data_IF_201809249973
#
_entry.id   IF_201809249973
#
_cell.length_a   1.000
_cell.length_b   1.000
_cell.length_c   1.000
_cell.angle_alpha   90.00
_cell.angle_beta   90.00
_cell.angle_gamma   90.00
#
_symmetry.space_group_name_H-M   'P 1'
#
loop_
_entity.id
_entity.type
_entity.pdbx_description
1 polymer ?
#
# COMPACT_ATOMS: atom_id res chain seq x y z
N UNK A 1 7.98 33.43 37.98
CA UNK A 1 8.63 32.25 37.53
C UNK A 1 8.60 31.20 38.81
N UNK A 2 8.41 30.05 38.36
CA UNK A 2 7.77 29.06 39.54
C UNK A 2 9.08 28.61 40.54
N UNK A 3 9.49 28.86 41.55
CA UNK A 3 10.11 28.43 42.70
C UNK A 3 10.41 27.11 43.15
N UNK A 4 10.64 26.20 42.24
CA UNK A 4 10.49 25.12 42.18
C UNK A 4 11.51 24.51 43.32
N UNK A 5 12.40 25.30 44.26
CA UNK A 5 13.11 25.02 45.19
C UNK A 5 12.68 25.24 46.56
N UNK A 6 11.24 25.58 46.75
CA UNK A 6 10.82 25.75 48.36
C UNK A 6 9.94 23.84 48.34
N UNK A 7 9.44 23.60 47.46
CA UNK A 7 8.54 22.02 47.15
C UNK A 7 8.72 20.91 46.34
N UNK A 8 9.93 20.08 46.88
CA UNK A 8 10.58 18.96 45.55
C UNK A 8 8.93 18.45 45.51
N UNK A 9 8.01 18.12 46.39
CA UNK A 9 6.41 17.52 45.59
C UNK A 9 6.04 18.54 44.23
N UNK A 10 5.82 19.68 44.34
CA UNK A 10 5.33 20.46 43.12
C UNK A 10 6.70 19.93 41.92
N UNK A 11 7.64 20.29 42.06
CA UNK A 11 8.92 19.81 41.33
C UNK A 11 8.63 18.09 40.46
N UNK A 12 8.28 17.02 41.62
CA UNK A 12 7.75 15.20 41.08
C UNK A 12 6.80 15.56 40.16
N UNK A 13 5.15 16.48 40.75
CA UNK A 13 4.52 16.92 40.02
C UNK A 13 4.64 17.12 38.73
N UNK A 14 5.36 18.06 38.01
CA UNK A 14 5.91 19.17 37.03
C UNK A 14 6.17 17.99 36.23
N UNK A 15 7.25 17.18 36.62
CA UNK A 15 8.28 16.34 35.70
C UNK A 15 6.59 15.28 35.45
N UNK A 16 6.44 14.74 36.27
CA UNK A 16 5.33 13.57 35.85
C UNK A 16 4.01 13.86 34.91
N UNK A 17 3.70 15.03 35.15
CA UNK A 17 2.56 16.01 34.65
C UNK A 17 3.41 15.86 32.59
N UNK A 18 4.64 16.20 32.70
CA UNK A 18 5.51 16.21 31.18
C UNK A 18 5.62 15.22 30.50
N UNK A 19 5.53 14.39 31.88
CA UNK A 19 6.49 12.42 31.24
C UNK A 19 4.62 12.38 30.39
N UNK A 20 3.57 12.41 31.33
CA UNK A 20 2.16 11.43 30.46
C UNK A 20 1.83 12.39 29.40
N UNK A 21 2.20 13.66 29.21
CA UNK A 21 1.94 14.89 27.94
C UNK A 21 2.88 14.37 26.69
N UNK A 22 4.29 14.42 27.23
CA UNK A 22 5.00 13.62 25.90
C UNK A 22 4.19 12.08 25.64
N UNK A 23 4.08 11.31 26.16
CA UNK A 23 3.63 10.13 26.66
C UNK A 23 2.36 10.18 25.13
N UNK A 24 1.28 11.28 25.50
CA UNK A 24 0.55 11.08 24.73
C UNK A 24 0.25 11.90 23.48
N UNK A 25 1.32 12.63 23.36
CA UNK A 25 2.09 13.13 21.87
C UNK A 25 2.25 12.11 21.12
N UNK A 26 3.40 11.40 21.80
CA UNK A 26 3.91 10.03 20.77
C UNK A 26 3.05 8.99 20.11
N UNK A 27 1.56 8.92 21.39
CA UNK A 27 0.81 7.82 20.96
C UNK A 27 -0.60 8.50 19.82
N UNK A 28 -0.55 9.65 19.45
CA UNK A 28 -1.12 10.36 18.47
C UNK A 28 -0.10 10.38 17.30
N UNK A 29 0.93 10.23 17.02
CA UNK A 29 1.69 9.99 15.70
C UNK A 29 2.23 9.06 15.08
N UNK A 30 1.33 7.46 15.42
CA UNK A 30 1.03 6.31 14.81
C UNK A 30 1.04 6.77 13.27
N UNK A 31 1.78 6.77 12.71
CA UNK A 31 0.64 6.71 10.68
C UNK A 31 -0.35 6.13 10.82
N UNK A 32 -1.50 6.20 10.18
CA UNK A 32 -2.33 5.56 9.45
C UNK A 32 -1.62 4.66 8.34
N UNK A 33 -2.21 3.28 8.99
CA UNK A 33 -1.66 2.00 7.80
C UNK A 33 -2.94 2.22 6.45
N UNK A 34 -2.22 2.53 5.44
CA UNK A 34 -3.29 2.33 4.25
C UNK A 34 -3.18 1.39 3.45
N UNK A 35 -4.42 0.62 3.73
CA UNK A 35 -4.37 -0.70 2.46
C UNK A 35 -5.52 -0.39 1.45
N UNK A 36 -5.24 -1.40 0.72
CA UNK A 36 -6.28 -0.74 -0.67
C UNK A 36 -6.71 -2.44 -1.18
N UNK A 37 -7.87 -2.44 -1.76
CA UNK A 37 -8.19 -3.89 -1.96
C UNK A 37 -7.76 -3.64 -3.87
N UNK A 38 -7.03 -4.85 -4.16
CA UNK A 38 -6.44 -4.99 -5.70
C UNK A 38 -6.72 -6.79 -6.14
N UNK A 39 -7.32 -6.76 -7.38
CA UNK A 39 -6.73 -8.05 -8.04
C UNK A 39 -5.50 -8.41 -8.29
N UNK A 40 -5.47 -9.44 -8.22
CA UNK A 40 -3.82 -10.32 -7.89
C UNK A 40 -4.28 -11.66 -9.21
N UNK A 41 -3.52 -11.76 -9.90
CA UNK A 41 -3.47 -13.23 -10.78
C UNK A 41 -1.89 -13.73 -10.39
N UNK A 42 -2.14 -15.47 -10.31
CA UNK A 42 -0.92 -16.06 -9.92
C UNK A 42 -0.60 -16.55 -11.36
N UNK A 43 0.65 -16.31 -11.73
CA UNK A 43 1.38 -17.23 -12.90
C UNK A 43 1.58 -18.73 -12.92
N UNK A 44 1.44 -19.57 -11.89
CA UNK A 44 1.29 -21.00 -12.24
C UNK A 44 0.38 -22.02 -12.25
N UNK A 45 -1.26 -20.70 -11.82
CA UNK A 45 -2.20 -21.45 -11.33
C UNK A 45 -3.00 -20.67 -12.23
N UNK A 46 -3.08 -19.70 -12.68
CA UNK A 46 -4.23 -18.84 -13.62
C UNK A 46 -5.17 -17.94 -12.45
N UNK A 47 -5.32 -18.56 -10.87
CA UNK A 47 -6.27 -17.99 -10.33
C UNK A 47 -6.08 -16.76 -9.94
N UNK A 48 -7.16 -16.13 -10.17
CA UNK A 48 -7.18 -14.76 -9.77
C UNK A 48 -8.49 -14.55 -8.86
N UNK A 49 -7.62 -13.57 -7.83
CA UNK A 49 -8.06 -13.18 -6.30
C UNK A 49 -7.98 -12.18 -5.97
N UNK A 50 -8.92 -11.31 -5.18
CA UNK A 50 -9.37 -9.64 -4.70
C UNK A 50 -8.06 -9.94 -3.36
N UNK A 51 -7.19 -9.55 -2.51
CA UNK A 51 -7.04 -9.03 -1.69
C UNK A 51 -6.66 -7.84 -0.76
N UNK A 52 -6.56 -7.41 -0.16
CA UNK A 52 -6.20 -6.25 1.29
C UNK A 52 -4.61 -6.33 0.85
N UNK A 53 -3.90 -4.98 0.38
CA UNK A 53 -2.35 -5.21 0.59
C UNK A 53 -2.09 -3.72 1.35
N UNK A 54 -0.85 -3.73 2.29
CA UNK A 54 -0.79 -2.96 2.73
C UNK A 54 0.49 -2.00 1.56
N UNK A 55 0.33 -0.54 1.37
CA UNK A 55 1.65 0.12 0.95
C UNK A 55 2.82 -0.21 0.70
N UNK A 56 3.91 -0.60 0.10
CA UNK A 56 4.85 -1.34 0.44
C UNK A 56 5.01 -2.46 0.57
N UNK A 57 3.94 -3.49 0.23
CA UNK A 57 4.17 -4.61 0.37
C UNK A 57 4.88 -5.15 -0.74
N UNK A 58 5.74 -6.23 -0.66
CA UNK A 58 6.72 -6.82 -1.86
C UNK A 58 6.06 -8.13 -2.31
N UNK A 59 6.06 -7.93 -3.45
CA UNK A 59 5.98 -8.58 -4.57
C UNK A 59 6.86 -9.56 -4.97
N UNK A 60 6.19 -10.89 -5.83
CA UNK A 60 4.99 -11.89 -5.84
C UNK A 60 4.50 -12.40 -4.17
N UNK A 61 3.07 -12.28 -4.53
CA UNK A 61 2.46 -12.51 -3.33
C UNK A 61 2.21 -14.12 -3.08
N UNK A 62 1.86 -14.73 -1.95
CA UNK A 62 1.68 -15.87 -2.49
C UNK A 62 0.06 -16.43 -2.73
N UNK A 63 0.05 -17.16 -3.40
CA UNK A 63 -1.33 -17.78 -4.03
C UNK A 63 -1.97 -18.77 -3.07
N UNK A 64 -3.47 -17.91 -2.65
CA UNK A 64 -3.76 -19.06 -1.92
C UNK A 64 -4.54 -20.28 -2.32
N UNK A 65 -4.86 -20.22 -3.48
CA UNK A 65 -5.18 -21.81 -4.22
C UNK A 65 -4.04 -22.66 -4.50
N UNK A 66 -2.49 -22.26 -4.82
CA UNK A 66 -1.37 -23.10 -5.01
C UNK A 66 -0.08 -23.30 -3.71
N UNK A 67 -0.85 -22.19 -3.48
CA UNK A 67 0.40 -21.62 -2.11
C UNK A 67 1.89 -21.31 -2.56
N UNK A 68 2.54 -20.77 -4.01
CA UNK A 68 3.44 -19.99 -4.29
C UNK A 68 3.33 -19.24 -4.37
N UNK A 69 4.91 -18.33 -4.11
CA UNK A 69 5.02 -16.73 -4.35
C UNK A 69 4.70 -16.39 -5.57
N UNK A 70 3.95 -16.50 -6.31
CA UNK A 70 3.85 -16.15 -7.84
C UNK A 70 2.22 -15.62 -8.46
N UNK A 71 1.77 -14.66 -7.06
CA UNK A 71 0.58 -13.82 -7.48
C UNK A 71 1.28 -12.22 -7.70
N UNK A 72 1.13 -11.31 -9.07
CA UNK A 72 1.29 -10.27 -9.22
C UNK A 72 -0.29 -9.86 -9.44
N UNK A 73 -0.25 -8.43 -9.49
CA UNK A 73 -1.55 -7.41 -9.61
C UNK A 73 -1.83 -8.25 -11.01
N UNK A 74 -3.32 -8.21 -11.04
CA UNK A 74 -3.68 -8.18 -12.59
C UNK A 74 -4.60 -6.67 -12.64
N UNK A 75 -4.68 -7.28 -14.18
CA UNK A 75 -5.04 -6.10 -15.10
C UNK A 75 -5.95 -6.83 -16.45
N UNK A 76 -7.57 -6.12 -16.45
CA UNK A 76 -7.94 -6.87 -17.80
C UNK A 76 -7.76 -5.23 -18.96
N UNK A 77 -8.04 -6.13 -19.74
CA UNK A 77 -7.91 -5.37 -21.38
C UNK A 77 -10.09 -5.37 -21.20
N UNK A 78 -10.02 -3.70 -20.90
CA UNK A 78 -11.36 -3.47 -21.44
C UNK A 78 -12.28 -3.45 -22.80
N UNK A 79 -11.68 -3.54 -23.66
CA UNK A 79 -11.36 -4.02 -25.28
C UNK A 79 -12.12 -5.38 -25.95
N UNK A 80 -10.83 -6.23 -25.14
CA UNK A 80 -10.96 -7.56 -25.21
C UNK A 80 -10.70 -8.28 -24.05
N UNK A 81 -10.92 -7.90 -22.94
CA UNK A 81 -11.65 -8.58 -21.94
C UNK A 81 -10.40 -9.36 -21.20
N UNK A 82 -9.44 -9.76 -21.85
CA UNK A 82 -7.87 -10.41 -21.58
C UNK A 82 -7.53 -9.78 -20.26
N UNK A 83 -7.27 -11.08 -19.25
CA UNK A 83 -6.79 -10.87 -18.03
C UNK A 83 -5.22 -10.66 -17.88
N UNK A 84 -4.35 -10.34 -17.51
CA UNK A 84 -2.59 -10.09 -17.74
C UNK A 84 -1.91 -9.46 -15.90
N UNK A 85 -1.10 -10.10 -15.96
CA UNK A 85 -0.25 -9.58 -14.93
C UNK A 85 0.51 -8.45 -15.07
N UNK A 86 0.31 -7.92 -14.39
CA UNK A 86 1.62 -6.41 -14.13
C UNK A 86 2.82 -7.24 -13.68
N UNK A 87 3.87 -7.04 -14.23
CA UNK A 87 5.00 -7.09 -13.25
C UNK A 87 5.82 -5.93 -13.07
N UNK A 88 6.27 -5.60 -11.72
CA UNK A 88 7.32 -4.33 -11.98
C UNK A 88 8.19 -4.45 -12.70
N UNK A 89 8.37 -3.92 -14.08
CA UNK A 89 9.49 -3.36 -15.06
C UNK A 89 10.79 -2.90 -13.97
N UNK A 90 11.73 -3.76 -13.98
CA UNK A 90 12.93 -3.01 -13.62
C UNK A 90 13.04 -1.84 -14.60
N UNK A 91 13.34 -0.22 -14.31
CA UNK A 91 13.60 0.65 -14.91
C UNK A 91 14.94 0.79 -16.33
N UNK A 92 15.13 1.06 -17.23
CA UNK A 92 15.77 0.82 -18.36
C UNK A 92 16.88 1.15 -17.22
N UNK A 93 18.38 0.56 -17.32
CA UNK A 93 19.23 1.20 -16.40
C UNK A 93 20.40 1.66 -17.61
N UNK A 94 19.73 3.03 -18.33
CA UNK A 94 20.48 3.92 -19.28
C UNK A 94 20.89 4.93 -18.70
N UNK A 95 21.63 5.93 -19.10
CA UNK A 95 22.20 6.69 -18.29
C UNK A 95 21.47 8.30 -18.28
N UNK A 96 21.08 8.78 -16.97
CA UNK A 96 20.66 9.82 -16.64
C UNK A 96 19.10 10.11 -16.54
N UNK A 97 18.39 9.80 -17.70
CA UNK A 97 17.09 9.95 -17.83
C UNK A 97 15.91 9.86 -16.57
N UNK A 98 14.86 10.33 -16.36
CA UNK A 98 13.66 9.86 -15.39
C UNK A 98 13.25 8.56 -15.83
N UNK A 99 13.14 7.31 -15.06
CA UNK A 99 12.47 6.28 -15.77
C UNK A 99 10.79 6.27 -16.77
N UNK A 100 11.23 6.33 -17.54
CA UNK A 100 9.99 6.57 -18.87
C UNK A 100 8.92 5.16 -18.42
N UNK A 101 7.95 5.24 -17.27
CA UNK A 101 7.07 3.88 -17.30
C UNK A 101 6.29 3.98 -18.53
N UNK A 102 6.69 3.29 -19.64
CA UNK A 102 5.56 2.73 -20.37
C UNK A 102 4.25 2.42 -19.69
N UNK A 103 3.71 2.89 -20.40
CA UNK A 103 2.19 2.34 -19.91
C UNK A 103 1.55 0.82 -20.57
N UNK A 104 1.52 -0.28 -20.02
CA UNK A 104 1.09 -1.52 -20.10
C UNK A 104 0.57 -1.10 -21.70
N UNK A 105 0.72 -2.26 -22.22
CA UNK A 105 -0.28 -2.78 -23.71
C UNK A 105 -0.92 -3.97 -22.99
N UNK A 106 -2.43 -4.05 -23.89
CA UNK A 106 -2.76 -5.89 -23.50
C UNK A 106 -2.09 -6.12 -24.59
N UNK A 107 -1.50 -7.84 -24.04
CA UNK A 107 -0.41 -8.48 -24.63
C UNK A 107 -1.50 -9.07 -25.98
N UNK A 108 -2.43 -9.12 -25.76
CA UNK A 108 -3.30 -10.19 -27.17
C UNK A 108 -4.21 -9.09 -28.09
N UNK A 109 -4.61 -7.92 -27.39
CA UNK A 109 -5.02 -7.04 -28.26
C UNK A 109 -4.38 -5.39 -28.71
N UNK A 110 -3.35 -4.73 -28.18
CA UNK A 110 -3.02 -3.92 -28.33
C UNK A 110 -3.15 -2.78 -27.68
N UNK A 111 -4.69 -2.92 -27.10
CA UNK A 111 -4.87 -1.92 -26.55
C UNK A 111 -4.28 -1.40 -25.09
N UNK A 112 -4.97 0.07 -25.12
CA UNK A 112 -4.03 0.87 -24.29
C UNK A 112 -5.21 0.74 -22.79
N UNK A 113 -6.66 0.10 -23.09
CA UNK A 113 -7.43 0.79 -22.27
C UNK A 113 -7.86 -0.45 -21.52
N UNK A 114 -7.02 -0.51 -19.96
CA UNK A 114 -6.82 -1.04 -19.24
C UNK A 114 -7.96 -0.76 -17.63
N UNK A 115 -8.49 -1.75 -17.06
CA UNK A 115 -8.97 -1.71 -15.88
C UNK A 115 -9.25 -2.99 -15.19
N UNK A 116 -9.53 -2.38 -13.83
CA UNK A 116 -9.39 -3.48 -12.61
C UNK A 116 -10.67 -4.63 -13.24
N UNK A 117 -10.20 -5.58 -12.50
CA UNK A 117 -10.74 -7.22 -13.16
C UNK A 117 -11.90 -7.65 -12.51
N UNK A 118 -12.07 -7.23 -10.82
CA UNK A 118 -12.97 -6.71 -10.50
C UNK A 118 -13.52 -4.98 -10.00
N UNK A 119 -14.75 -5.15 -10.20
CA UNK A 119 -15.57 -3.35 -9.95
C UNK A 119 -14.85 -3.34 -8.53
N UNK A 120 -14.34 -1.93 -8.65
CA UNK A 120 -13.79 -1.29 -7.04
C UNK A 120 -15.11 -0.77 -6.48
N UNK A 121 -15.12 -1.20 -5.11
CA UNK A 121 -15.97 -0.97 -4.18
C UNK A 121 -15.63 0.79 -4.30
N UNK A 122 -16.12 1.59 -4.23
CA UNK A 122 -15.96 3.18 -3.54
C UNK A 122 -15.36 2.86 -1.94
N UNK A 123 -14.27 3.93 -2.20
CA UNK A 123 -13.42 4.24 -0.97
C UNK A 123 -14.64 4.33 -0.40
N UNK A 124 -14.08 4.02 1.52
CA UNK A 124 -15.24 4.67 2.59
C UNK A 124 -14.50 5.73 2.44
N UNK A 125 -15.73 6.90 2.43
CA UNK A 125 -15.68 8.02 2.74
C UNK A 125 -15.35 8.53 3.84
N UNK A 126 -13.63 9.25 4.05
CA UNK A 126 -14.00 9.42 5.82
C UNK A 126 -14.36 10.29 5.81
N UNK A 127 -15.11 9.86 7.13
CA UNK A 127 -16.02 10.97 7.79
C UNK A 127 -15.32 12.51 8.06
N UNK A 128 -16.01 13.41 7.23
CA UNK A 128 -15.40 14.64 7.51
C UNK A 128 -15.18 14.94 8.82
#
# INVERSE_FOLDING_TARGET
>A
MVDWKKNPKVGVILVVVIVIFIGFTVQRMKPKKYYYTTDFKCEQCDNVFNTKIYGGQKLPLKCPKCGKAAAYRAIKCTDCGFVFTMKPQTPPKGPGGPPMMDMPKCPQCGSIKLGPVTPREPLPTEPK
#
